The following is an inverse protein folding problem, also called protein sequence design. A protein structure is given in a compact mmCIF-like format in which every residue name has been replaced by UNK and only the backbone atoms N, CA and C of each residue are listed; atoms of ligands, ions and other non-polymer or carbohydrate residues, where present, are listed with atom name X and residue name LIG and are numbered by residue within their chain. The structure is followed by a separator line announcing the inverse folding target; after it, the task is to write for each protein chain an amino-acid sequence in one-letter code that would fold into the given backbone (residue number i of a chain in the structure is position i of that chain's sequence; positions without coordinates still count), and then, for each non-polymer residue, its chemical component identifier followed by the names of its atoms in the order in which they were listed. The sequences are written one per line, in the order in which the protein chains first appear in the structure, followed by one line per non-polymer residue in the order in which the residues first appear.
data_IF_323490661038
#
_entry.id   IF_323490661038
#
_cell.length_a   1.000
_cell.length_b   1.000
_cell.length_c   1.000
_cell.angle_alpha   90.00
_cell.angle_beta   90.00
_cell.angle_gamma   90.00
#
_symmetry.space_group_name_H-M   'P 1'
#
loop_
_entity.id
_entity.type
_entity.pdbx_description
1 polymer ?
#
# COMPACT_ATOMS: atom_id res chain seq x y z
N UNK A 1 -8.50 -17.12 9.90
CA UNK A 1 -8.92 -18.30 8.53
C UNK A 1 -7.48 -18.78 7.93
N UNK A 2 -7.72 -20.05 7.70
CA UNK A 2 -6.66 -20.82 7.68
C UNK A 2 -6.27 -20.65 6.00
N UNK A 3 -5.01 -20.51 5.38
CA UNK A 3 -4.30 -20.10 4.72
C UNK A 3 -4.74 -20.42 3.42
N UNK A 4 -4.95 -22.14 3.00
CA UNK A 4 -5.39 -22.34 1.93
C UNK A 4 -7.02 -22.02 1.21
N UNK A 5 -7.30 -21.54 2.63
CA UNK A 5 -8.67 -20.57 2.75
C UNK A 5 -8.20 -19.33 1.92
N UNK A 6 -7.78 -18.74 2.17
CA UNK A 6 -7.16 -17.20 2.00
C UNK A 6 -7.00 -17.41 0.43
N UNK A 7 -5.75 -17.90 0.02
CA UNK A 7 -5.29 -18.27 -0.66
C UNK A 7 -6.33 -18.24 -2.16
N UNK A 8 -7.37 -19.15 -2.01
CA UNK A 8 -8.41 -19.72 -2.88
C UNK A 8 -9.38 -18.43 -3.07
N UNK A 9 -9.63 -17.38 -2.35
CA UNK A 9 -10.38 -16.21 -2.02
C UNK A 9 -9.68 -15.18 -2.92
N UNK A 10 -7.82 -15.16 -2.29
CA UNK A 10 -7.02 -14.03 -3.20
C UNK A 10 -7.10 -14.19 -4.63
N UNK A 11 -7.27 -15.54 -5.30
CA UNK A 11 -6.43 -15.70 -6.40
C UNK A 11 -7.43 -14.70 -7.65
N UNK A 12 -8.63 -14.98 -7.32
CA UNK A 12 -9.78 -14.26 -8.18
C UNK A 12 -9.80 -13.01 -7.99
N UNK A 13 -9.35 -12.67 -7.03
CA UNK A 13 -8.93 -10.67 -6.85
C UNK A 13 -8.24 -10.10 -6.86
N UNK A 14 -7.09 -11.63 -7.57
CA UNK A 14 -5.79 -11.43 -7.79
C UNK A 14 -5.97 -11.09 -9.33
N UNK A 15 -6.85 -11.83 -10.16
CA UNK A 15 -7.49 -11.67 -11.82
C UNK A 15 -7.92 -10.32 -11.83
N UNK A 16 -8.82 -9.65 -11.35
CA UNK A 16 -9.82 -9.04 -11.27
C UNK A 16 -8.58 -7.42 -11.17
N UNK A 17 -7.63 -7.48 -10.04
CA UNK A 17 -6.21 -6.37 -10.18
C UNK A 17 -5.23 -6.45 -11.29
N UNK A 18 -5.46 -7.73 -11.76
CA UNK A 18 -4.95 -7.77 -13.06
C UNK A 18 -5.66 -6.87 -14.31
N UNK A 19 -6.64 -7.31 -14.15
CA UNK A 19 -7.84 -6.34 -14.95
C UNK A 19 -7.71 -4.83 -14.70
N UNK A 20 -7.86 -4.95 -13.41
CA UNK A 20 -7.49 -3.21 -13.27
C UNK A 20 -6.60 -2.46 -13.58
N UNK A 21 -5.53 -3.32 -13.42
CA UNK A 21 -3.81 -2.73 -13.54
C UNK A 21 -3.68 -2.34 -15.65
N UNK A 22 -4.50 -3.41 -16.04
CA UNK A 22 -4.76 -3.59 -18.22
C UNK A 22 -5.31 -2.05 -17.83
N UNK A 23 -6.80 -2.07 -17.26
CA UNK A 23 -7.75 -0.65 -17.68
C UNK A 23 -7.19 0.47 -17.42
N UNK A 24 -6.42 0.44 -16.21
CA UNK A 24 -5.75 1.88 -16.28
C UNK A 24 -4.91 2.07 -17.45
N UNK A 25 -3.81 0.88 -17.82
CA UNK A 25 -3.21 1.24 -18.67
C UNK A 25 -3.89 1.42 -20.29
N UNK A 26 -4.96 0.93 -20.25
CA UNK A 26 -5.73 1.16 -21.67
C UNK A 26 -6.25 2.84 -21.61
N UNK A 27 -6.76 3.09 -20.56
CA UNK A 27 -7.59 3.86 -20.22
C UNK A 27 -6.62 5.60 -20.51
N UNK A 28 -5.06 5.29 -19.36
CA UNK A 28 -3.93 6.78 -19.19
C UNK A 28 -4.78 7.01 -17.45
N UNK A 29 -5.63 6.76 -16.98
CA UNK A 29 -6.29 6.91 -15.53
C UNK A 29 -4.84 6.36 -14.71
N UNK A 30 -5.16 7.03 -13.29
CA UNK A 30 -4.26 6.73 -12.27
C UNK A 30 -4.57 6.38 -10.94
N UNK A 31 -3.90 5.45 -10.30
CA UNK A 31 -4.45 5.28 -9.23
C UNK A 31 -3.45 5.44 -7.99
N UNK A 32 -3.62 6.18 -6.72
CA UNK A 32 -3.27 6.03 -5.81
C UNK A 32 -3.74 5.34 -4.20
N UNK A 33 -3.16 4.52 -3.82
CA UNK A 33 -3.85 4.04 -2.03
C UNK A 33 -2.68 4.16 -1.35
N UNK A 34 -3.26 4.68 -0.18
CA UNK A 34 -2.45 5.61 0.52
C UNK A 34 -3.26 4.01 1.71
N UNK A 35 -2.05 3.29 2.21
CA UNK A 35 -2.52 2.42 3.48
C UNK A 35 -1.78 3.15 4.86
N UNK A 36 -2.65 3.69 5.57
CA UNK A 36 -2.52 3.84 7.16
C UNK A 36 -2.88 3.10 8.09
N UNK A 37 -2.52 3.24 9.61
CA UNK A 37 -2.71 2.69 9.96
C UNK A 37 -1.52 1.74 11.09
N UNK A 38 -1.98 1.75 12.66
CA UNK A 38 -1.05 1.09 13.55
C UNK A 38 0.11 0.64 12.81
N UNK A 39 1.36 0.24 13.70
CA UNK A 39 2.70 -0.17 13.72
C UNK A 39 2.06 -1.48 13.66
N UNK A 40 2.32 -2.70 13.03
CA UNK A 40 1.75 -4.39 12.91
C UNK A 40 0.68 -4.37 12.59
N UNK A 41 -0.41 -3.11 11.92
CA UNK A 41 -1.98 -3.30 11.35
C UNK A 41 -1.91 -4.52 10.32
N UNK A 42 -0.44 -4.47 9.60
CA UNK A 42 -0.52 -5.50 7.93
C UNK A 42 -0.98 -4.63 6.79
N UNK A 43 0.04 -3.64 6.86
CA UNK A 43 -0.19 -2.50 5.82
C UNK A 43 0.99 -3.27 4.22
N UNK A 44 2.12 -3.87 5.10
CA UNK A 44 3.21 -4.18 3.82
C UNK A 44 2.42 -6.02 3.54
N UNK A 45 1.93 -6.43 4.54
CA UNK A 45 1.47 -7.74 3.81
C UNK A 45 -0.05 -7.64 3.13
N UNK A 46 -0.50 -6.31 2.64
CA UNK A 46 -1.73 -5.92 2.07
C UNK A 46 -1.47 -5.32 0.70
N UNK A 47 0.46 -4.69 0.41
CA UNK A 47 0.59 -4.11 -0.39
C UNK A 47 1.50 -5.33 -0.98
N UNK A 48 1.93 -6.21 -0.49
CA UNK A 48 2.08 -7.81 -1.62
C UNK A 48 0.94 -8.45 -1.79
N UNK A 49 -0.15 -8.65 -1.36
CA UNK A 49 -1.15 -9.28 -1.53
C UNK A 49 -1.97 -8.54 -3.01
N UNK A 50 -1.70 -7.15 -3.67
CA UNK A 50 -1.80 -6.44 -4.09
C UNK A 50 -0.86 -6.67 -5.53
N UNK A 51 -0.08 -6.69 -5.11
CA UNK A 51 0.96 -6.74 -6.05
C UNK A 51 1.93 -7.88 -6.76
N UNK A 52 1.61 -9.09 -5.84
CA UNK A 52 2.16 -10.34 -6.22
C UNK A 52 1.87 -10.61 -7.28
N UNK A 53 0.45 -9.99 -8.18
CA UNK A 53 0.66 -10.67 -10.01
C UNK A 53 0.44 -9.59 -10.64
N UNK A 54 0.72 -8.36 -10.16
CA UNK A 54 0.79 -7.40 -10.95
C UNK A 54 2.44 -7.23 -11.42
N UNK A 55 1.85 -6.69 -12.96
CA UNK A 55 3.55 -6.12 -13.76
C UNK A 55 3.75 -5.07 -12.60
N UNK A 56 5.24 -5.21 -12.02
CA UNK A 56 6.08 -4.22 -11.50
C UNK A 56 6.38 -2.98 -12.27
N UNK A 57 6.47 -3.02 -13.68
CA UNK A 57 6.32 -1.52 -14.53
C UNK A 57 5.22 -0.98 -14.53
N UNK A 58 4.09 -1.42 -13.87
CA UNK A 58 2.68 -0.64 -13.37
C UNK A 58 2.73 -0.16 -12.29
N UNK A 59 3.19 -0.68 -11.27
CA UNK A 59 2.97 -0.43 -9.92
C UNK A 59 4.15 -0.38 -9.12
N UNK A 60 4.25 0.86 -7.98
CA UNK A 60 5.30 1.00 -7.58
C UNK A 60 4.82 0.99 -6.06
N UNK A 61 5.82 0.96 -4.92
CA UNK A 61 5.52 0.86 -3.69
C UNK A 61 6.40 2.13 -2.91
N UNK A 62 5.70 3.30 -2.50
CA UNK A 62 6.27 4.57 -2.32
C UNK A 62 6.19 4.09 -0.19
N UNK A 63 8.11 3.64 0.32
CA UNK A 63 7.92 3.41 1.43
C UNK A 63 9.36 4.02 1.79
N UNK A 64 8.72 5.62 2.21
CA UNK A 64 9.95 7.07 2.49
C UNK A 64 10.11 6.36 3.90
N UNK A 65 11.72 6.81 3.83
CA UNK A 65 12.37 7.13 5.21
C UNK A 65 11.74 7.93 5.91
N UNK A 66 12.28 8.65 7.54
CA UNK A 66 12.50 9.99 8.03
C UNK A 66 12.85 11.32 6.85
N UNK A 67 12.24 12.17 6.44
CA UNK A 67 13.05 13.54 6.20
C UNK A 67 14.16 13.51 6.58
N UNK A 68 15.13 13.91 5.40
CA UNK A 68 16.23 14.53 5.26
C UNK A 68 15.99 15.84 6.33
N UNK A 69 17.21 16.60 6.49
CA UNK A 69 17.36 18.38 6.63
C UNK A 69 16.69 19.12 5.71
N UNK A 70 17.16 18.72 4.35
CA UNK A 70 16.28 19.27 3.37
C UNK A 70 15.09 19.42 3.34
N UNK A 71 14.76 17.83 3.43
CA UNK A 71 12.96 17.98 3.05
C UNK A 71 12.52 18.26 4.11
N UNK A 72 12.95 18.42 5.61
CA UNK A 72 12.40 19.30 6.87
C UNK A 72 12.10 20.48 6.30
N UNK A 73 12.95 21.46 5.48
CA UNK A 73 12.90 22.33 4.55
C UNK A 73 11.96 22.69 4.06
N UNK A 74 11.60 21.77 3.30
CA UNK A 74 10.83 22.33 2.37
C UNK A 74 9.27 22.31 2.68
N UNK A 75 8.43 22.15 1.42
CA UNK A 75 6.59 22.35 2.03
C UNK A 75 6.95 20.87 1.88
N UNK A 76 5.50 20.34 2.94
CA UNK A 76 5.71 19.15 3.26
C UNK A 76 5.30 17.87 2.43
N UNK A 77 4.50 18.56 1.34
CA UNK A 77 3.84 17.19 0.79
C UNK A 77 4.83 17.10 -0.70
N UNK A 78 5.74 18.01 -0.95
CA UNK A 78 6.91 18.14 -1.81
C UNK A 78 7.61 16.63 -2.05
N UNK A 79 7.87 16.37 -1.18
CA UNK A 79 8.51 14.97 -0.74
C UNK A 79 8.04 14.07 -1.21
N UNK A 80 6.22 13.64 -1.17
CA UNK A 80 5.59 12.92 -1.57
C UNK A 80 4.91 12.94 -3.22
N UNK A 81 4.86 13.89 -3.21
CA UNK A 81 4.54 14.49 -5.17
C UNK A 81 5.22 13.83 -6.28
N UNK A 82 6.53 13.52 -5.56
CA UNK A 82 7.69 13.03 -6.56
C UNK A 82 7.49 11.47 -7.12
N UNK A 83 6.15 10.96 -6.21
CA UNK A 83 5.66 9.93 -6.25
C UNK A 83 4.76 9.49 -6.58
N UNK A 84 3.81 10.53 -6.91
CA UNK A 84 2.63 10.38 -7.28
C UNK A 84 2.79 9.76 -9.21
N UNK A 85 1.97 8.74 -9.54
CA UNK A 85 1.30 7.96 -10.79
C UNK A 85 1.54 8.34 -12.08
N UNK A 86 2.35 8.38 -12.89
CA UNK A 86 1.75 8.94 -14.41
C UNK A 86 0.91 7.75 -15.40
N UNK A 87 0.57 8.19 -16.05
CA UNK A 87 -0.68 7.53 -17.12
C UNK A 87 -0.83 6.18 -16.76
N UNK A 88 -1.42 4.94 -16.51
CA UNK A 88 -1.81 3.73 -16.88
C UNK A 88 -1.31 3.15 -15.07
N UNK A 89 -0.18 4.06 -14.32
CA UNK A 89 0.48 3.54 -13.21
C UNK A 89 -0.19 3.59 -11.77
N UNK A 90 -0.31 2.55 -11.03
CA UNK A 90 -0.49 2.62 -9.59
C UNK A 90 0.48 2.79 -8.43
N UNK A 91 0.51 3.51 -7.72
CA UNK A 91 1.22 4.11 -6.63
C UNK A 91 0.44 3.36 -5.24
N UNK A 92 1.32 2.50 -4.44
CA UNK A 92 0.83 1.77 -3.31
C UNK A 92 1.51 3.06 -2.19
N UNK A 93 1.04 3.87 -1.19
CA UNK A 93 2.08 4.21 -0.01
C UNK A 93 1.74 3.31 0.73
N UNK A 94 3.00 2.63 1.68
CA UNK A 94 3.10 2.31 3.17
C UNK A 94 3.51 3.32 4.12
N UNK A 95 2.27 3.77 4.42
CA UNK A 95 2.14 5.29 5.21
C UNK A 95 2.52 6.31 3.89
N UNK A 96 2.00 7.22 4.16
CA UNK A 96 2.15 8.77 3.08
C UNK A 96 1.72 10.14 3.94
N UNK A 97 1.69 11.17 3.54
CA UNK A 97 1.63 12.59 4.39
C UNK A 97 0.72 12.63 5.61
N UNK A 98 -0.27 11.50 5.78
CA UNK A 98 -0.58 11.27 6.91
C UNK A 98 0.20 10.71 8.08
N UNK A 99 1.65 10.51 7.93
CA UNK A 99 2.53 10.60 9.08
C UNK A 99 2.63 11.93 9.60
N UNK A 100 2.26 12.60 9.27
CA UNK A 100 2.05 14.40 10.36
C UNK A 100 0.98 14.58 10.83
N UNK A 101 -0.19 13.52 10.43
CA UNK A 101 -1.35 13.32 11.71
C UNK A 101 -1.31 12.21 12.61
N UNK A 102 -0.22 11.36 12.21
CA UNK A 102 -0.44 9.90 13.14
C UNK A 102 0.84 10.07 14.20
N UNK A 103 2.30 9.83 13.49
CA UNK A 103 3.73 9.25 14.07
C UNK A 103 3.94 10.94 14.08
N UNK A 104 3.85 12.13 13.67
CA UNK A 104 5.00 13.24 14.03
C UNK A 104 4.08 13.77 15.04
N UNK A 105 2.89 13.71 15.27
CA UNK A 105 2.10 14.42 16.40
C UNK A 105 2.02 13.77 17.52
N UNK A 106 1.87 12.24 17.30
CA UNK A 106 1.63 11.59 18.69
C UNK A 106 3.24 11.49 19.29
N UNK A 107 4.92 11.30 18.66
CA UNK A 107 5.84 11.54 18.73
C UNK A 107 6.32 12.71 19.05
N UNK A 108 5.67 14.07 18.96
CA UNK A 108 6.34 15.34 18.84
C UNK A 108 7.52 15.64 17.61
N UNK A 109 7.30 14.94 16.54
CA UNK A 109 8.31 15.31 15.34
C UNK A 109 7.82 16.37 14.53
N UNK A 110 6.15 17.26 14.89
CA UNK A 110 6.07 18.29 14.24
C UNK A 110 5.67 19.29 15.31
N UNK A 111 5.69 20.80 14.96
CA UNK A 111 5.16 21.61 16.10
C UNK A 111 3.80 21.37 15.80
N UNK A 112 2.68 22.01 16.56
CA UNK A 112 1.20 22.30 16.92
C UNK A 112 0.85 22.87 15.38
N UNK A 113 1.60 24.05 15.24
CA UNK A 113 1.18 24.74 14.00
C UNK A 113 1.56 23.96 12.68
N UNK A 114 2.75 23.16 12.38
CA UNK A 114 2.55 22.28 11.33
C UNK A 114 1.88 21.18 11.08
N UNK A 115 1.24 20.67 12.37
CA UNK A 115 -0.03 19.73 12.34
C UNK A 115 -1.17 20.24 11.98
N UNK A 116 -1.67 21.56 12.79
CA UNK A 116 -2.74 22.41 11.88
C UNK A 116 -2.45 22.59 10.72
N UNK A 117 -1.43 23.03 10.23
CA UNK A 117 -1.47 22.91 8.74
C UNK A 117 -1.42 22.65 8.33
N UNK A 118 -0.96 21.01 8.37
CA UNK A 118 -1.29 19.89 7.81
C UNK A 118 -2.75 19.51 7.42
N UNK A 119 -3.86 19.35 8.60
CA UNK A 119 -4.85 19.03 8.57
C UNK A 119 -5.77 20.08 7.65
N UNK A 120 -5.23 21.49 7.44
CA UNK A 120 -6.18 22.21 6.37
C UNK A 120 -5.64 22.10 5.26
N UNK A 121 -4.15 21.91 5.20
CA UNK A 121 -4.13 21.21 3.62
C UNK A 121 -3.97 20.33 3.28
N UNK A 122 -4.17 19.11 3.64
CA UNK A 122 -4.19 17.60 3.33
C UNK A 122 -5.61 17.64 2.43
N UNK A 123 -7.06 18.30 3.11
CA UNK A 123 -7.86 17.90 2.24
C UNK A 123 -7.86 18.91 0.88
N UNK A 124 -7.23 19.72 0.57
CA UNK A 124 -7.06 21.10 -0.37
C UNK A 124 -5.75 20.45 -1.19
N UNK A 125 -4.74 19.85 -0.71
CA UNK A 125 -3.94 18.58 -1.51
C UNK A 125 -4.81 17.85 -2.40
N UNK A 126 -5.57 17.11 -1.88
CA UNK A 126 -6.18 15.64 -2.19
C UNK A 126 -7.04 16.17 -3.17
N UNK A 127 -7.99 17.14 -3.19
CA UNK A 127 -8.73 17.66 -4.06
C UNK A 127 -8.63 17.68 -5.19
N UNK A 128 -7.07 18.37 -5.24
CA UNK A 128 -6.14 18.59 -6.90
C UNK A 128 -6.23 17.28 -7.30
N UNK A 129 -5.28 16.50 -6.71
CA UNK A 129 -5.21 15.06 -7.10
C UNK A 129 -6.60 14.27 -7.87
N UNK A 130 -7.23 14.83 -7.12
CA UNK A 130 -9.01 13.84 -7.55
C UNK A 130 -9.33 14.88 -8.85
N UNK A 131 -9.06 16.41 -8.66
CA UNK A 131 -9.94 17.25 -10.00
C UNK A 131 -9.01 16.29 -11.02
N UNK A 132 -7.57 16.33 -10.80
CA UNK A 132 -6.85 16.05 -12.16
C UNK A 132 -6.93 14.72 -12.97
N UNK A 133 -7.92 13.54 -11.97
CA UNK A 133 -8.51 12.58 -12.47
C UNK A 133 -7.71 11.59 -11.91
N UNK A 134 -6.51 11.71 -10.57
CA UNK A 134 -6.44 10.65 -10.20
C UNK A 134 -7.69 9.48 -9.06
N UNK A 135 -7.47 8.32 -9.24
CA UNK A 135 -8.10 7.85 -8.34
C UNK A 135 -7.62 7.51 -7.04
N UNK A 136 -8.09 8.23 -5.96
CA UNK A 136 -7.16 8.71 -4.65
C UNK A 136 -8.19 7.38 -3.64
N UNK A 137 -7.71 6.59 -3.06
CA UNK A 137 -8.14 5.61 -2.02
C UNK A 137 -7.28 5.64 -0.81
N UNK A 138 -7.98 6.20 0.74
CA UNK A 138 -7.62 6.10 1.65
C UNK A 138 -7.96 5.32 2.01
N UNK A 139 -6.78 4.04 3.06
CA UNK A 139 -7.29 3.37 4.07
C UNK A 139 -6.60 3.21 5.56
N UNK A 140 -7.45 3.11 6.38
CA UNK A 140 -6.94 2.86 7.63
C UNK A 140 -7.38 1.17 8.18
N UNK A 141 -6.01 0.41 8.29
CA UNK A 141 -6.31 -0.80 9.15
C UNK A 141 -6.21 -0.77 10.35
N UNK A 142 -7.48 -0.78 10.99
CA UNK A 142 -7.90 -1.07 12.17
C UNK A 142 -7.26 -2.10 13.07
N UNK A 143 -6.75 -2.53 13.87
CA UNK A 143 -5.98 -3.31 14.92
C UNK A 143 -6.35 -3.15 16.32
N UNK A 144 -6.85 -4.53 17.15
CA UNK A 144 -7.32 -3.83 18.47
C UNK A 144 -5.85 -4.11 19.20
N UNK A 145 -5.74 -3.40 20.25
CA UNK A 145 -4.47 -3.15 21.13
C UNK A 145 -4.15 -4.44 21.32
N UNK A 146 -4.82 -5.59 22.19
CA UNK A 146 -4.43 -7.39 21.85
C UNK A 146 -3.68 -7.58 21.03
N UNK A 147 -4.30 -7.54 19.85
CA UNK A 147 -3.97 -8.18 18.74
C UNK A 147 -2.81 -7.32 18.34
N UNK A 148 -2.17 -6.78 18.47
CA UNK A 148 -1.38 -5.08 18.53
C UNK A 148 0.15 -5.96 18.99
N UNK A 149 -0.21 -5.99 20.58
CA UNK A 149 0.74 -6.62 21.00
C UNK A 149 0.99 -8.63 20.88
N UNK A 150 -0.05 -9.51 20.41
CA UNK A 150 0.26 -10.41 20.46
C UNK A 150 1.27 -10.36 18.69
N UNK A 151 1.28 -9.53 18.28
CA UNK A 151 2.06 -9.44 16.88
C UNK A 151 3.55 -8.63 16.96
N UNK A 152 3.82 -7.87 17.73
CA UNK A 152 4.76 -7.33 18.32
C UNK A 152 5.36 -8.37 19.03
N UNK A 153 4.86 -9.62 19.90
CA UNK A 153 5.43 -10.61 20.54
C UNK A 153 5.94 -11.43 19.37
N UNK A 154 4.84 -11.89 18.28
CA UNK A 154 5.89 -12.71 17.41
C UNK A 154 6.91 -12.52 16.37
N UNK A 155 6.81 -11.08 16.45
CA UNK A 155 8.14 -10.53 15.61
C UNK A 155 9.08 -10.03 16.26
N UNK A 156 9.05 -10.27 17.54
CA UNK A 156 10.50 -10.42 18.99
C UNK A 156 10.81 -11.46 18.78
N UNK A 157 10.42 -12.61 18.67
CA UNK A 157 10.68 -14.22 18.86
C UNK A 157 11.29 -14.16 17.47
N UNK A 158 10.52 -13.93 16.48
CA UNK A 158 10.80 -14.63 14.51
C UNK A 158 12.47 -13.69 14.27
N UNK A 159 13.49 -14.12 14.09
CA UNK A 159 14.34 -14.19 13.43
C UNK A 159 14.08 -13.33 12.52
N UNK A 160 13.66 -13.62 11.69
CA UNK A 160 13.18 -13.18 10.21
C UNK A 160 12.40 -11.90 10.02
N UNK A 161 11.81 -11.20 11.63
CA UNK A 161 10.70 -10.87 11.08
C UNK A 161 11.25 -9.37 12.21
N UNK A 162 12.24 -9.72 13.69
CA UNK A 162 12.95 -8.63 14.02
C UNK A 162 12.89 -7.32 13.64
N UNK A 163 13.86 -7.44 12.69
CA UNK A 163 14.05 -5.94 12.27
C UNK A 163 12.85 -5.21 11.46
N UNK A 164 11.99 -5.73 11.65
CA UNK A 164 10.37 -4.69 11.60
C UNK A 164 9.95 -3.77 12.65
N UNK A 165 10.94 -4.03 13.92
CA UNK A 165 10.59 -3.22 14.93
C UNK A 165 11.54 -2.37 15.54
N UNK A 166 10.96 -0.89 15.24
CA UNK A 166 11.80 0.31 15.36
C UNK A 166 11.47 0.48 16.75
N UNK A 167 12.76 1.41 17.54
CA UNK A 167 12.09 2.07 18.71
C UNK A 167 11.23 2.86 18.42
N UNK A 168 10.68 3.46 17.40
CA UNK A 168 9.85 4.10 17.32
C UNK A 168 8.64 3.76 17.64
N UNK A 169 8.45 2.05 17.22
CA UNK A 169 7.54 1.00 17.36
C UNK A 169 6.90 0.75 18.62
N UNK A 170 8.06 0.70 19.69
CA UNK A 170 8.17 0.19 21.21
C UNK A 170 8.37 1.36 21.95
N UNK A 171 8.06 2.95 21.69
CA UNK A 171 7.22 3.80 22.16
C UNK A 171 6.14 3.99 22.15
N UNK A 172 5.30 3.66 20.70
CA UNK A 172 4.12 3.91 19.70
C UNK A 172 3.53 2.79 20.81
N UNK A 173 3.94 1.38 20.98
CA UNK A 173 3.12 0.72 21.48
C UNK A 173 2.49 0.84 22.82
N UNK A 174 3.32 1.85 23.67
CA UNK A 174 2.63 2.54 25.18
C UNK A 174 1.28 3.83 24.89
N UNK A 175 1.35 4.14 23.55
CA UNK A 175 1.01 5.58 23.12
C UNK A 175 -0.75 4.84 22.24
N UNK A 176 -1.12 3.88 22.72
CA UNK A 176 -2.25 3.27 21.99
C UNK A 176 -3.39 4.56 21.95
N UNK A 177 -3.77 5.41 23.11
CA UNK A 177 -4.61 5.81 23.27
C UNK A 177 -4.97 7.21 21.97
N UNK A 178 -3.63 7.93 22.20
CA UNK A 178 -2.98 9.15 21.61
C UNK A 178 -2.94 8.88 20.36
N UNK A 179 -2.73 7.92 19.53
CA UNK A 179 -2.85 7.55 18.10
C UNK A 179 -3.94 7.46 17.85
N UNK A 180 -4.96 6.93 19.06
CA UNK A 180 -6.55 6.81 18.32
C UNK A 180 -7.39 8.15 18.18
N UNK A 181 -6.80 8.79 19.09
CA UNK A 181 -7.39 10.59 19.22
C UNK A 181 -6.73 11.26 18.28
N UNK A 182 -5.60 10.62 17.64
CA UNK A 182 -5.14 11.42 16.43
C UNK A 182 -5.72 11.18 14.73
N UNK A 183 -5.45 10.16 15.35
CA UNK A 183 -6.44 9.34 14.30
C UNK A 183 -7.87 10.05 14.03
N UNK A 184 -8.59 9.76 15.37
CA UNK A 184 -10.28 10.41 15.04
C UNK A 184 -10.56 12.21 14.90
N UNK A 185 -8.96 12.50 14.87
CA UNK A 185 -9.14 14.28 14.77
C UNK A 185 -8.68 14.07 13.18
N UNK A 186 -7.62 13.26 12.73
CA UNK A 186 -7.59 13.30 11.52
C UNK A 186 -8.34 12.74 10.20
N UNK A 187 -9.63 12.03 10.87
CA UNK A 187 -11.00 11.55 9.75
C UNK A 187 -11.54 12.45 9.82
N UNK A 188 -12.04 13.28 11.07
CA UNK A 188 -12.90 14.87 11.09
C UNK A 188 -12.28 16.04 10.05
N UNK A 189 -10.84 16.06 9.98
CA UNK A 189 -10.28 17.29 8.81
C UNK A 189 -10.74 16.56 7.60
N UNK A 190 -10.14 15.14 7.39
CA UNK A 190 -9.84 14.70 6.40
C UNK A 190 -10.54 13.89 5.65
N UNK A 191 -11.58 12.95 6.13
CA UNK A 191 -12.31 12.31 5.46
C UNK A 191 -13.61 13.29 4.62
N UNK A 192 -13.58 13.30 3.42
CA UNK A 192 -14.17 14.30 2.59
C UNK A 192 -14.71 13.53 1.49
N UNK A 193 -15.82 14.27 0.64
CA UNK A 193 -17.00 13.33 -0.32
C UNK A 193 -15.82 12.90 -1.67
N UNK A 194 -14.87 13.65 -1.99
CA UNK A 194 -13.88 13.48 -3.37
C UNK A 194 -12.60 12.84 -2.32
N UNK A 195 -12.53 12.68 -1.02
CA UNK A 195 -11.18 12.11 -0.60
C UNK A 195 -12.06 11.25 0.38
N UNK A 196 -12.32 10.13 0.94
CA UNK A 196 -12.98 9.85 1.52
C UNK A 196 -12.37 8.22 2.76
N UNK A 197 -11.71 8.34 3.70
CA UNK A 197 -11.64 7.30 4.19
C UNK A 197 -12.04 5.87 5.06
N UNK A 198 -11.49 5.11 4.41
CA UNK A 198 -12.26 3.54 4.88
C UNK A 198 -11.66 2.88 6.25
N UNK A 199 -12.25 2.89 6.88
CA UNK A 199 -11.78 1.85 7.92
C UNK A 199 -12.07 0.53 7.58
N UNK A 200 -11.16 -0.76 7.59
CA UNK A 200 -11.20 -1.72 7.46
C UNK A 200 -10.64 -2.93 8.92
N UNK A 201 -11.53 -3.66 9.32
CA UNK A 201 -10.98 -4.59 10.03
C UNK A 201 -9.90 -5.76 9.89
N UNK A 202 -8.98 -5.36 10.68
CA UNK A 202 -7.72 -6.36 10.39
C UNK A 202 -7.19 -7.24 12.10
N UNK A 203 -8.29 -7.44 12.35
CA UNK A 203 -7.78 -8.41 14.01
C UNK A 203 -7.57 -9.85 12.98
N UNK A 204 -8.34 -10.18 12.15
CA UNK A 204 -7.16 -10.69 11.46
C UNK A 204 -6.76 -10.57 10.09
N UNK A 205 -5.80 -10.40 9.65
CA UNK A 205 -5.43 -9.88 8.63
C UNK A 205 -5.68 -10.41 7.01
N UNK A 206 -5.50 -11.89 7.14
CA UNK A 206 -5.37 -12.36 6.00
C UNK A 206 -7.52 -12.00 5.49
N UNK A 207 -8.27 -11.60 6.54
CA UNK A 207 -9.65 -11.21 5.93
C UNK A 207 -9.83 -9.83 5.71
N UNK A 208 -8.82 -9.02 6.43
CA UNK A 208 -8.57 -7.91 6.25
C UNK A 208 -8.34 -7.32 4.76
N UNK A 209 -7.20 -8.06 4.62
CA UNK A 209 -6.56 -8.13 2.72
C UNK A 209 -7.72 -8.07 1.94
N UNK A 210 -8.50 -9.21 1.94
CA UNK A 210 -9.45 -9.61 1.25
C UNK A 210 -10.83 -8.73 0.98
N UNK A 211 -11.11 -8.24 2.35
CA UNK A 211 -11.88 -7.02 2.23
C UNK A 211 -11.63 -5.95 2.23
N UNK A 212 -10.61 -5.52 2.08
CA UNK A 212 -9.45 -4.15 1.15
C UNK A 212 -9.59 -4.26 -0.06
N UNK A 213 -9.01 -5.40 -0.34
CA UNK A 213 -9.08 -5.96 -2.36
C UNK A 213 -10.17 -5.79 -2.76
N UNK A 214 -11.37 -6.66 -2.06
CA UNK A 214 -12.31 -6.80 -2.71
C UNK A 214 -13.64 -5.59 -2.64
N UNK A 215 -13.08 -4.38 -1.76
CA UNK A 215 -13.84 -2.77 -1.35
C UNK A 215 -12.96 -2.15 -2.76
N UNK A 216 -11.72 -1.74 -2.43
CA UNK A 216 -11.31 -1.47 -4.04
C UNK A 216 -11.32 -1.64 -4.80
N UNK A 217 -11.85 -3.05 -5.88
CA UNK A 217 -12.19 -3.39 -6.89
C UNK A 217 -13.43 -2.54 -6.94
N UNK A 218 -14.37 -2.78 -6.19
CA UNK A 218 -16.08 -2.34 -6.08
C UNK A 218 -16.61 -0.94 -6.31
N UNK A 219 -15.52 -0.40 -5.97
CA UNK A 219 -15.37 1.22 -5.77
C UNK A 219 -14.49 1.82 -7.25
N UNK A 220 -14.04 1.29 -8.02
CA UNK A 220 -13.82 1.43 -9.46
C UNK A 220 -15.03 1.54 -10.38
N UNK A 221 -14.78 2.10 -11.49
CA UNK A 221 -15.70 1.93 -12.68
C UNK A 221 -15.55 0.39 -13.43
N UNK A 222 -16.67 0.17 -14.17
CA UNK A 222 -16.70 -0.86 -15.06
C UNK A 222 -15.62 -0.84 -15.75
N UNK A 223 -14.25 -2.09 -15.12
CA UNK A 223 -12.95 -2.31 -15.85
C UNK A 223 -12.93 -2.77 -17.15
N UNK A 224 -14.23 -3.52 -17.58
CA UNK A 224 -14.22 -4.48 -19.23
C UNK A 224 -13.31 -3.67 -19.90
N UNK A 225 -12.37 -4.59 -20.87
CA UNK A 225 -11.75 -3.99 -22.04
C UNK A 225 -12.10 -5.08 -23.11
N UNK A 226 -11.76 -4.89 -24.07
CA UNK A 226 -12.33 -5.56 -25.22
C UNK A 226 -11.25 -6.84 -25.34
N UNK A 227 -11.72 -7.72 -25.27
CA UNK A 227 -10.89 -8.92 -25.19
C UNK A 227 -10.18 -9.20 -26.26
N UNK A 228 -8.17 -9.17 -26.39
CA UNK A 228 -7.40 -9.72 -27.36
C UNK A 228 -6.95 -10.77 -26.89
N UNK A 229 -6.93 -11.92 -27.56
CA UNK A 229 -7.01 -13.06 -27.46
C UNK A 229 -5.54 -13.57 -27.85
N UNK A 230 -4.68 -13.82 -27.10
CA UNK A 230 -3.00 -13.96 -27.29
C UNK A 230 -3.22 -15.41 -28.41
N UNK A 231 -3.10 -15.71 -29.24
CA UNK A 231 -3.05 -16.83 -29.95
C UNK A 231 -1.50 -17.14 -30.12
N UNK A 232 -1.12 -19.05 -29.36
CA UNK A 232 0.32 -18.63 -29.54
C UNK A 232 0.00 -19.72 -30.95
N UNK A 233 0.53 -19.66 -32.20
CA UNK A 233 0.54 -20.45 -33.28
C UNK A 233 1.84 -21.51 -32.73
N UNK A 234 1.66 -23.01 -33.07
CA UNK A 234 2.80 -24.10 -33.03
C UNK A 234 4.12 -23.56 -33.83
N UNK A 235 5.21 -23.47 -32.70
CA UNK A 235 6.37 -23.43 -33.55
C UNK A 235 6.86 -23.80 -34.59
N UNK A 236 7.41 -23.98 -36.16
CA UNK A 236 7.68 -24.67 -37.10
C UNK A 236 8.58 -25.97 -36.65
N UNK A 237 9.18 -26.02 -35.97
CA UNK A 237 9.87 -27.07 -35.35
C UNK A 237 10.05 -27.47 -34.26
N UNK A 238 10.30 -28.41 -33.33
CA UNK A 238 10.56 -28.85 -32.08
C UNK A 238 11.34 -27.78 -31.95
N UNK A 239 10.85 -27.76 -30.05
CA UNK A 239 11.34 -26.76 -29.23
C UNK A 239 13.33 -26.85 -29.06
N UNK A 240 14.02 -25.84 -29.39
CA UNK A 240 15.30 -26.53 -28.98
C UNK A 240 15.67 -26.30 -27.69
N UNK A 241 17.02 -27.12 -27.49
CA UNK A 241 17.75 -27.53 -26.17
C UNK A 241 18.26 -26.56 -25.60
N UNK A 242 18.66 -25.72 -25.12
CA UNK A 242 19.71 -24.98 -24.60
C UNK A 242 20.90 -25.38 -24.22
N UNK A 243 21.73 -25.29 -24.80
CA UNK A 243 23.82 -25.68 -24.72
C UNK A 243 24.66 -24.68 -24.53
N UNK A 244 25.32 -24.66 -23.00
CA UNK A 244 26.22 -23.73 -22.96
C UNK A 244 27.79 -24.64 -23.13
N UNK A 245 28.25 -23.91 -24.41
CA UNK A 245 29.59 -25.10 -25.01
C UNK A 245 30.83 -23.90 -24.57
N UNK A 246 30.02 -22.80 -24.21
CA UNK A 246 31.74 -21.65 -23.41
C UNK A 246 31.91 -21.56 -22.24
N UNK A 247 32.96 -20.85 -21.88
CA UNK A 247 33.58 -21.20 -20.35
C UNK A 247 32.73 -21.10 -19.41
N UNK A 248 31.19 -20.04 -19.29
CA UNK A 248 30.07 -19.95 -18.49
C UNK A 248 29.33 -21.30 -18.49
N UNK A 249 29.31 -21.87 -16.65
CA UNK A 249 28.58 -23.21 -17.07
C UNK A 249 27.48 -22.93 -15.87
N UNK A 250 26.27 -23.53 -16.34
CA UNK A 250 25.06 -23.17 -15.50
C UNK A 250 25.65 -23.46 -14.01
N UNK A 251 24.48 -22.97 -13.06
CA UNK A 251 24.79 -23.39 -11.93
C UNK A 251 23.95 -24.89 -11.28
N UNK A 252 24.70 -25.48 -11.14
CA UNK A 252 24.15 -26.96 -10.54
C UNK A 252 22.87 -26.58 -9.28
N UNK A 253 21.44 -27.15 -9.86
CA UNK A 253 20.65 -27.25 -8.99
C UNK A 253 20.67 -27.88 -7.36
N UNK A 254 20.84 -27.49 -7.00
CA UNK A 254 20.84 -28.42 -5.00
C UNK A 254 19.36 -28.80 -4.64
N UNK A 255 18.11 -28.33 -5.40
CA UNK A 255 16.95 -28.33 -5.12
C UNK A 255 16.12 -28.91 -5.80
#
# INVERSE_FOLDING_TARGET
MKKKDYEAHLEPLQLELNQLARWLQHTGKRLVVLLEGRDTAGKGGTINAITATLNPRQVHVVALAKPTERERGQWYFQRYVGHLPAAGEIALFDRSWYNRAGVERVMGFCSESEYTRFLKQAPVFEKMLVEDGILLFKYWLAVDQAQQEARFAERAADPLKRWKLSPVDLAAREKYREYGQARDAMFEATHTRHAPWYVVDFNDQRRGRLTLIRHLLDHLPDLRLPESPVTLPPLAGKPARERFTGPVKPIRSRY
#
